data_IF_490105565070
#
_entry.id   IF_490105565070
#
_cell.length_a   1.000
_cell.length_b   1.000
_cell.length_c   1.000
_cell.angle_alpha   90.00
_cell.angle_beta   90.00
_cell.angle_gamma   90.00
#
_symmetry.space_group_name_H-M   'P 1'
#
loop_
_entity.id
_entity.type
_entity.pdbx_description
1 polymer ?
#
# COMPACT_ATOMS: atom_id res chain seq x y z
N UNK A 1 0.43 1.16 -8.66
CA UNK A 1 0.71 1.23 -7.94
C UNK A 1 0.80 3.42 -7.86
N UNK A 2 0.37 3.71 -6.65
CA UNK A 2 0.36 5.21 -6.34
C UNK A 2 1.16 5.95 -5.50
N UNK A 3 2.19 7.05 -5.68
CA UNK A 3 2.81 7.85 -5.47
C UNK A 3 2.97 9.25 -5.47
N UNK A 4 1.90 10.11 -4.80
CA UNK A 4 2.32 11.16 -5.30
C UNK A 4 2.88 11.44 -4.08
N UNK A 5 3.95 13.00 -4.47
CA UNK A 5 5.07 13.65 -4.20
C UNK A 5 4.80 14.91 -3.80
N UNK A 6 4.80 15.42 -2.69
CA UNK A 6 4.42 16.73 -2.20
C UNK A 6 6.02 18.20 -2.75
N UNK A 7 6.89 17.90 -3.53
CA UNK A 7 7.85 18.55 -3.25
C UNK A 7 7.41 19.74 -2.94
N UNK A 8 8.35 20.59 -2.07
CA UNK A 8 8.05 22.18 -1.47
C UNK A 8 6.85 22.89 -0.88
N UNK A 9 6.14 21.52 -0.53
CA UNK A 9 5.03 21.81 0.55
C UNK A 9 5.43 21.18 2.21
N UNK A 10 5.37 22.54 2.97
CA UNK A 10 5.77 22.30 4.52
C UNK A 10 4.58 22.35 5.01
N UNK A 11 4.75 20.77 5.39
CA UNK A 11 3.57 20.23 6.13
C UNK A 11 3.62 21.49 7.81
N UNK A 12 2.61 21.33 8.36
CA UNK A 12 2.27 22.57 9.62
C UNK A 12 3.14 21.44 10.56
N UNK A 13 3.32 19.77 11.10
CA UNK A 13 4.31 19.27 11.86
C UNK A 13 5.59 18.95 11.37
N UNK A 14 6.46 19.62 11.95
CA UNK A 14 7.64 20.44 12.13
C UNK A 14 9.23 19.54 11.41
N UNK A 15 8.52 18.24 11.35
CA UNK A 15 9.44 16.74 10.77
C UNK A 15 10.22 16.91 9.86
N UNK A 16 11.08 17.72 9.10
CA UNK A 16 11.96 18.33 7.81
C UNK A 16 12.56 16.68 8.12
N UNK A 17 12.18 15.36 8.67
CA UNK A 17 12.93 14.52 8.72
C UNK A 17 11.71 13.23 7.61
N UNK A 18 10.46 13.24 7.64
CA UNK A 18 9.71 12.83 6.79
C UNK A 18 9.15 13.24 5.51
N UNK A 19 10.11 13.58 4.87
CA UNK A 19 9.56 14.48 3.08
C UNK A 19 9.61 13.80 2.18
N UNK A 20 8.77 13.35 1.52
CA UNK A 20 8.51 12.04 0.67
C UNK A 20 9.34 12.42 -0.47
N UNK A 21 10.55 12.75 -0.61
CA UNK A 21 11.65 13.19 -1.66
C UNK A 21 11.45 12.23 -2.66
N UNK A 22 11.85 12.92 -4.10
CA UNK A 22 11.61 12.34 -5.74
C UNK A 22 12.34 11.24 -5.89
N UNK A 23 14.07 11.20 -4.71
CA UNK A 23 14.92 9.83 -5.05
C UNK A 23 14.41 8.97 -3.86
N UNK A 24 14.02 8.77 -2.72
CA UNK A 24 13.30 7.67 -2.34
C UNK A 24 11.69 6.89 -2.90
N UNK A 25 10.86 8.03 -3.37
CA UNK A 25 10.25 7.25 -3.90
C UNK A 25 10.55 6.85 -5.42
N UNK A 26 11.41 7.09 -5.89
CA UNK A 26 12.14 6.35 -7.52
C UNK A 26 12.60 5.28 -6.53
N UNK A 27 13.04 4.61 -5.68
CA UNK A 27 13.78 3.37 -4.53
C UNK A 27 12.48 2.42 -4.54
N UNK A 28 11.25 2.98 -3.60
CA UNK A 28 10.29 2.33 -3.69
C UNK A 28 9.20 1.79 -4.69
N UNK A 29 9.41 2.53 -5.99
CA UNK A 29 8.67 2.44 -6.95
C UNK A 29 9.97 0.70 -7.80
N UNK A 30 11.45 1.16 -7.59
CA UNK A 30 12.35 0.33 -8.02
C UNK A 30 11.49 -1.05 -7.46
N UNK A 31 12.07 -1.06 -5.77
CA UNK A 31 11.86 -2.50 -5.45
C UNK A 31 10.57 -3.48 -5.58
N UNK A 32 9.34 -2.24 -5.29
CA UNK A 32 7.90 -2.84 -5.54
C UNK A 32 8.19 -3.50 -6.85
N UNK A 33 8.51 -2.50 -8.21
CA UNK A 33 8.46 -2.99 -9.49
C UNK A 33 9.40 -4.65 -9.31
N UNK A 34 10.19 -4.32 -8.93
CA UNK A 34 11.05 -5.56 -8.70
C UNK A 34 10.40 -6.89 -8.32
N UNK A 35 9.84 -6.76 -7.00
CA UNK A 35 9.44 -7.82 -6.42
C UNK A 35 7.93 -8.05 -6.98
N UNK A 36 7.05 -6.72 -7.50
CA UNK A 36 6.00 -7.55 -8.31
C UNK A 36 6.35 -8.07 -9.60
N UNK A 37 7.32 -7.90 -10.04
CA UNK A 37 7.57 -8.46 -11.25
C UNK A 37 7.12 -10.00 -11.42
N UNK A 38 7.81 -10.95 -10.06
CA UNK A 38 7.81 -11.93 -9.84
C UNK A 38 6.48 -12.73 -10.18
N UNK A 39 5.29 -12.12 -9.72
CA UNK A 39 4.35 -12.75 -9.94
C UNK A 39 3.39 -11.76 -10.53
N UNK A 40 3.55 -10.76 -11.17
CA UNK A 40 2.75 -9.78 -12.29
C UNK A 40 3.40 -10.39 -14.21
N UNK A 41 2.57 -11.11 -14.22
CA UNK A 41 2.44 -11.94 -15.69
C UNK A 41 1.64 -10.37 -16.78
N UNK A 42 1.41 -8.93 -15.99
CA UNK A 42 0.55 -8.26 -16.92
C UNK A 42 1.66 -7.00 -16.77
N UNK A 43 0.68 -5.78 -17.76
CA UNK A 43 1.41 -4.56 -17.55
C UNK A 43 1.31 -3.73 -15.96
N UNK A 44 2.29 -3.25 -14.92
CA UNK A 44 2.41 -2.90 -14.44
C UNK A 44 2.08 -1.40 -14.78
N UNK A 45 1.03 -0.49 -13.57
CA UNK A 45 0.70 0.60 -14.33
C UNK A 45 1.30 1.37 -12.80
N UNK A 46 2.15 2.15 -12.80
CA UNK A 46 2.63 3.48 -12.33
C UNK A 46 1.85 5.15 -11.94
N UNK A 47 1.30 5.39 -10.94
CA UNK A 47 0.80 6.67 -10.95
C UNK A 47 2.05 7.28 -10.18
N UNK A 48 2.37 8.48 -10.86
CA UNK A 48 3.83 9.29 -9.76
C UNK A 48 3.59 10.36 -10.36
N UNK A 49 3.42 11.46 -9.63
CA UNK A 49 3.52 12.95 -10.02
C UNK A 49 5.07 13.07 -11.30
N UNK A 50 4.84 13.76 -12.64
CA UNK A 50 5.84 14.23 -13.20
C UNK A 50 6.84 15.21 -12.35
N UNK A 51 8.18 15.36 -12.92
CA UNK A 51 9.35 16.06 -12.37
C UNK A 51 8.77 17.41 -12.67
N UNK A 52 8.27 17.65 -13.55
CA UNK A 52 7.87 19.17 -13.60
C UNK A 52 6.73 19.58 -13.04
N UNK A 53 5.82 19.07 -12.04
CA UNK A 53 5.17 19.05 -10.93
C UNK A 53 3.91 19.12 -11.43
N UNK A 54 3.72 18.60 -13.19
CA UNK A 54 2.39 18.24 -13.85
C UNK A 54 1.36 17.61 -12.92
N UNK A 55 0.48 17.44 -12.73
CA UNK A 55 -0.80 16.82 -11.58
C UNK A 55 -1.73 16.41 -13.18
N UNK A 56 -1.37 17.12 -14.22
CA UNK A 56 -1.96 16.60 -15.33
C UNK A 56 -1.77 15.50 -15.98
N UNK A 57 -2.64 14.31 -16.27
CA UNK A 57 -2.63 13.21 -17.55
C UNK A 57 -2.89 12.19 -16.64
N UNK A 58 -3.19 10.84 -17.50
CA UNK A 58 -3.48 9.39 -17.64
C UNK A 58 -2.87 8.63 -16.24
N UNK A 59 -1.62 9.30 -16.27
CA UNK A 59 -0.81 8.18 -14.89
C UNK A 59 -0.55 9.41 -14.13
N UNK A 60 -0.89 10.91 -14.22
CA UNK A 60 -0.84 11.89 -12.13
C UNK A 60 -1.55 10.67 -11.09
N UNK A 61 -1.18 11.04 -10.22
CA UNK A 61 -1.80 10.44 -8.82
C UNK A 61 -2.71 11.30 -8.06
N UNK A 62 -3.63 11.83 -8.94
CA UNK A 62 -4.93 12.59 -9.01
C UNK A 62 -6.17 12.19 -8.45
N UNK A 63 -6.81 12.77 -7.75
CA UNK A 63 -8.16 12.28 -7.60
C UNK A 63 -8.90 11.75 -8.13
N UNK A 64 -9.14 11.63 -9.35
CA UNK A 64 -10.00 11.36 -10.44
C UNK A 64 -9.32 9.68 -9.98
N UNK A 65 -8.19 9.64 -11.09
CA UNK A 65 -7.12 8.65 -11.43
C UNK A 65 -7.39 7.86 -10.41
N UNK A 66 -7.10 7.80 -9.32
CA UNK A 66 -7.33 6.95 -7.71
C UNK A 66 -8.24 6.62 -7.69
N UNK A 67 -9.71 7.22 -7.75
CA UNK A 67 -11.28 6.77 -7.67
C UNK A 67 -11.60 6.21 -8.84
N UNK A 68 -10.97 6.31 -9.93
CA UNK A 68 -11.19 5.31 -11.28
C UNK A 68 -10.05 3.80 -11.00
N UNK A 69 -9.14 4.09 -9.99
CA UNK A 69 -8.42 3.06 -10.06
C UNK A 69 -8.84 2.01 -8.63
N UNK A 70 -9.53 2.69 -7.68
CA UNK A 70 -10.25 1.50 -6.55
C UNK A 70 -11.40 1.23 -6.88
N UNK A 71 -12.06 1.77 -8.00
CA UNK A 71 -13.32 1.54 -7.95
C UNK A 71 -13.43 0.74 -9.64
N UNK A 72 -12.25 0.68 -10.22
CA UNK A 72 -12.40 -0.64 -11.72
C UNK A 72 -13.06 -2.09 -11.00
N UNK A 73 -13.94 -2.47 -11.35
CA UNK A 73 -14.24 -3.98 -11.53
C UNK A 73 -12.96 -5.09 -11.98
N UNK A 74 -12.73 -5.94 -11.07
CA UNK A 74 -11.40 -6.67 -11.10
C UNK A 74 -12.15 -8.20 -11.19
N UNK A 75 -11.48 -8.83 -12.09
CA UNK A 75 -12.11 -10.13 -12.80
C UNK A 75 -10.80 -11.01 -13.15
N UNK A 76 -9.40 -10.67 -11.78
CA UNK A 76 -8.04 -11.43 -11.48
C UNK A 76 -7.70 -10.57 -10.56
N UNK A 77 -6.76 -11.66 -9.93
CA UNK A 77 -5.92 -11.13 -8.32
C UNK A 77 -5.23 -9.63 -8.82
N UNK A 78 -5.83 -8.88 -8.34
CA UNK A 78 -4.78 -7.33 -8.39
C UNK A 78 -4.02 -7.24 -7.12
N UNK A 79 -3.02 -6.22 -7.59
CA UNK A 79 -1.80 -6.28 -6.27
C UNK A 79 -1.93 -4.32 -6.55
N UNK A 80 -2.64 -3.40 -5.55
CA UNK A 80 -2.73 -2.34 -5.46
C UNK A 80 -1.41 -1.46 -4.12
N UNK A 81 -0.68 -1.26 -4.70
CA UNK A 81 0.29 -0.25 -3.40
C UNK A 81 -0.36 1.46 -3.67
N UNK A 82 -0.32 1.85 -2.71
CA UNK A 82 -0.68 3.29 -2.29
C UNK A 82 0.35 3.74 -1.21
N UNK A 83 0.96 4.81 -1.61
CA UNK A 83 1.65 5.41 -1.01
C UNK A 83 1.49 7.10 -0.84
N UNK A 84 1.82 7.85 -0.16
CA UNK A 84 1.64 9.50 0.11
C UNK A 84 1.29 9.52 1.44
N UNK A 85 0.64 11.15 1.81
CA UNK A 85 0.11 11.67 2.88
C UNK A 85 -1.33 11.62 2.97
N UNK A 86 -1.98 11.70 4.11
CA UNK A 86 -2.58 11.34 4.92
C UNK A 86 -3.20 12.72 5.53
N UNK A 87 -4.50 13.25 5.86
CA UNK A 87 -5.09 14.28 6.97
C UNK A 87 -6.30 13.72 7.73
N UNK A 88 -6.51 14.65 8.58
CA UNK A 88 -7.94 14.75 9.00
C UNK A 88 -9.01 15.73 8.56
N UNK A 89 -9.92 15.71 7.85
CA UNK A 89 -10.70 16.28 7.41
C UNK A 89 -11.96 16.41 7.77
N UNK A 90 -12.92 16.85 8.80
CA UNK A 90 -13.88 17.37 9.79
C UNK A 90 -13.91 16.12 10.71
N UNK A 91 -12.64 15.50 11.08
CA UNK A 91 -12.51 14.15 12.08
C UNK A 91 -12.64 12.91 11.40
N UNK A 92 -12.75 13.20 9.61
CA UNK A 92 -12.23 12.27 8.80
C UNK A 92 -11.17 11.42 8.62
N UNK A 93 -10.10 10.62 8.51
CA UNK A 93 -8.85 10.44 7.97
C UNK A 93 -9.34 10.49 6.32
N UNK A 94 -8.35 10.98 5.79
CA UNK A 94 -8.35 10.75 4.46
C UNK A 94 -7.00 11.03 3.86
N UNK A 95 -7.04 10.10 3.03
CA UNK A 95 -5.68 10.04 1.89
C UNK A 95 -5.72 11.48 0.73
N UNK A 96 -4.47 12.17 0.92
CA UNK A 96 -4.32 13.52 0.25
C UNK A 96 -3.62 12.78 -1.31
N UNK A 97 -4.33 13.03 -2.26
CA UNK A 97 -4.02 12.99 -4.25
C UNK A 97 -2.82 14.30 -4.27
N UNK A 98 -2.16 14.06 -5.35
CA UNK A 98 -0.97 14.91 -5.72
C UNK A 98 -2.12 16.66 -6.09
N UNK A 99 -3.35 17.07 -6.68
CA UNK A 99 -4.24 17.66 -7.07
C UNK A 99 -5.31 18.11 -6.01
N UNK A 100 -4.97 17.60 -4.47
CA UNK A 100 -5.73 18.08 -3.91
C UNK A 100 -5.60 19.40 -3.23
N UNK A 101 -3.88 20.04 -3.02
CA UNK A 101 -3.37 21.55 -2.36
C UNK A 101 -3.81 22.46 -3.59
N UNK A 102 -4.23 23.19 -2.71
CA UNK A 102 -4.70 24.25 -3.30
C UNK A 102 -4.45 25.92 -2.41
N UNK A 103 -3.31 25.78 -2.30
CA UNK A 103 -2.68 27.42 -1.90
C UNK A 103 -1.82 26.89 -0.28
N UNK A 104 -2.53 27.21 0.57
CA UNK A 104 -2.07 26.38 1.82
C UNK A 104 -2.73 25.86 2.97
N UNK A 105 -3.84 25.09 1.77
CA UNK A 105 -4.60 24.54 2.38
C UNK A 105 -5.44 23.53 1.34
N UNK A 106 -6.11 22.10 1.45
CA UNK A 106 -6.40 21.34 0.45
C UNK A 106 -8.16 21.10 0.18
N UNK A 107 -8.06 21.14 -1.05
CA UNK A 107 -9.85 20.68 -1.68
C UNK A 107 -10.42 19.68 -0.95
N UNK A 108 -11.61 20.30 -0.33
CA UNK A 108 -12.07 18.81 0.29
C UNK A 108 -12.89 17.79 -0.65
N UNK A 109 -13.01 18.82 -1.94
CA UNK A 109 -13.47 17.79 -3.18
C UNK A 109 -12.75 16.94 -3.96
N UNK A 110 -11.25 17.11 -3.58
CA UNK A 110 -9.99 16.20 -4.13
C UNK A 110 -9.59 15.47 -3.07
N UNK A 111 -9.91 15.36 -2.07
CA UNK A 111 -9.11 14.68 -0.98
C UNK A 111 -10.40 13.27 -1.05
N UNK A 112 -9.54 12.17 -0.54
CA UNK A 112 -9.99 11.12 -0.35
C UNK A 112 -10.46 10.14 0.73
N UNK A 113 -11.36 10.57 0.79
CA UNK A 113 -11.97 9.85 2.22
C UNK A 113 -11.37 8.25 2.83
N UNK A 114 -11.03 7.71 3.91
CA UNK A 114 -10.38 6.17 3.69
C UNK A 114 -12.53 5.46 3.53
N UNK A 115 -13.35 5.80 4.13
CA UNK A 115 -14.55 5.05 3.95
C UNK A 115 -14.58 4.86 2.21
N UNK A 116 -14.15 5.92 1.42
CA UNK A 116 -14.26 5.81 -0.39
C UNK A 116 -13.27 4.63 -0.73
N UNK A 117 -12.51 4.47 0.38
CA UNK A 117 -11.41 2.98 -0.18
C UNK A 117 -12.41 2.30 -0.35
N UNK A 118 -12.82 1.77 1.00
CA UNK A 118 -13.79 0.56 1.72
C UNK A 118 -14.91 0.40 0.34
N UNK A 119 -15.30 2.05 0.69
CA UNK A 119 -16.86 1.31 -0.61
C UNK A 119 -16.41 1.67 -1.94
N UNK A 120 -15.03 1.33 -2.37
CA UNK A 120 -14.39 1.36 -3.93
C UNK A 120 -13.95 -0.25 -3.90
N UNK A 121 -13.45 -0.74 -2.65
CA UNK A 121 -12.53 -1.73 -2.86
C UNK A 121 -13.20 -3.04 -2.23
N UNK A 122 -14.39 -3.01 -1.22
CA UNK A 122 -15.57 -3.68 -0.88
C UNK A 122 -16.82 -3.93 -1.74
N UNK A 123 -16.38 -3.27 -3.04
CA UNK A 123 -18.08 -3.66 -3.51
C UNK A 123 -18.01 -5.11 -3.96
N UNK A 124 -19.33 -5.70 -4.00
CA UNK A 124 -20.09 -6.75 -4.45
C UNK A 124 -19.56 -6.95 -6.01
N UNK A 125 -19.28 -6.26 -6.92
CA UNK A 125 -18.48 -6.45 -8.55
C UNK A 125 -17.33 -6.94 -8.66
N UNK A 126 -16.31 -7.07 -7.39
CA UNK A 126 -15.47 -7.80 -7.58
C UNK A 126 -15.52 -8.86 -7.38
N UNK A 127 -14.93 -9.78 -8.21
CA UNK A 127 -15.28 -11.58 -7.99
C UNK A 127 -13.55 -11.89 -8.03
N UNK A 128 -13.03 -10.98 -8.21
CA UNK A 128 -10.70 -11.96 -7.72
C UNK A 128 -10.85 -11.37 -6.70
N UNK A 129 -9.53 -11.88 -5.96
CA UNK A 129 -9.10 -11.56 -4.82
C UNK A 129 -8.55 -9.98 -5.45
N UNK A 130 -8.21 -9.50 -4.09
CA UNK A 130 -7.25 -8.29 -3.93
C UNK A 130 -6.42 -7.79 -2.77
N UNK A 131 -4.83 -7.49 -3.02
CA UNK A 131 -4.11 -6.68 -2.21
C UNK A 131 -4.14 -5.37 -2.54
N UNK A 132 -4.52 -4.71 -1.04
CA UNK A 132 -4.21 -3.56 -1.19
C UNK A 132 -2.89 -3.07 -0.37
N UNK A 133 -2.15 -2.37 -0.66
CA UNK A 133 -0.98 -2.39 0.53
C UNK A 133 -1.13 -0.58 0.46
N UNK A 134 -1.56 0.10 1.74
CA UNK A 134 -0.98 1.29 2.26
C UNK A 134 -0.10 1.50 3.10
N UNK A 135 0.55 2.40 2.48
CA UNK A 135 2.26 2.77 2.85
C UNK A 135 2.30 4.59 2.90
N UNK A 136 1.04 4.93 3.85
CA UNK A 136 0.84 6.62 3.83
C UNK A 136 0.70 6.43 5.18
N UNK A 137 0.20 7.40 6.20
CA UNK A 137 0.15 7.87 7.14
C UNK A 137 -0.76 7.31 8.05
N UNK A 138 -1.16 6.46 9.04
CA UNK A 138 -1.96 6.61 9.41
C UNK A 138 -3.06 5.55 9.32
N UNK A 139 -2.10 4.01 8.47
CA UNK A 139 -3.36 3.35 7.90
C UNK A 139 -4.25 2.51 8.10
N UNK A 140 -4.50 2.19 9.37
CA UNK A 140 -5.05 1.91 10.24
C UNK A 140 -6.25 0.60 9.08
N UNK A 141 -7.26 0.02 9.59
CA UNK A 141 -8.26 -0.62 9.12
C UNK A 141 -9.10 0.42 7.76
N UNK A 142 -8.22 0.81 7.23
CA UNK A 142 -9.37 0.98 6.02
C UNK A 142 -10.35 1.28 5.53
N UNK A 143 -10.28 -0.39 5.37
CA UNK A 143 -11.51 -1.44 4.53
C UNK A 143 -12.40 -2.11 5.39
N UNK A 144 -11.78 -1.88 6.71
CA UNK A 144 -13.13 -2.27 7.97
C UNK A 144 -13.09 -3.65 7.90
N UNK A 145 -12.17 -4.66 7.55
CA UNK A 145 -11.75 -6.01 7.13
C UNK A 145 -12.12 -6.84 8.71
N UNK A 146 -12.79 -7.97 9.02
CA UNK A 146 -12.92 -8.61 9.73
C UNK A 146 -11.76 -9.30 10.69
N UNK A 147 -10.63 -9.45 10.22
CA UNK A 147 -9.50 -10.18 10.70
C UNK A 147 -8.23 -9.00 10.50
N UNK A 148 -7.38 -9.20 11.81
CA UNK A 148 -6.30 -8.36 11.86
C UNK A 148 -4.89 -9.56 12.17
N UNK A 149 -4.11 -9.40 11.59
CA UNK A 149 -2.69 -10.07 11.88
C UNK A 149 -1.99 -8.99 12.37
N UNK A 150 -0.83 -9.28 13.16
CA UNK A 150 0.09 -8.35 14.03
C UNK A 150 1.17 -9.51 14.45
N UNK A 151 2.22 -8.47 14.41
CA UNK A 151 3.27 -9.90 14.84
C UNK A 151 4.06 -8.81 16.52
N UNK A 152 3.83 -9.63 17.24
CA UNK A 152 4.55 -8.92 18.84
C UNK A 152 5.11 -10.22 19.45
N UNK A 153 5.96 -9.79 20.49
CA UNK A 153 6.50 -11.01 21.36
C UNK A 153 6.72 -12.27 20.60
N UNK A 154 7.35 -12.14 19.50
CA UNK A 154 7.92 -13.40 18.70
C UNK A 154 6.95 -14.42 17.84
N UNK A 155 5.71 -13.51 18.06
CA UNK A 155 4.35 -14.59 17.60
C UNK A 155 3.52 -13.32 16.63
N UNK A 156 3.04 -14.21 15.65
CA UNK A 156 1.79 -13.44 15.09
C UNK A 156 0.69 -14.42 15.36
N UNK A 157 -0.53 -13.22 15.87
CA UNK A 157 -1.68 -13.40 16.24
C UNK A 157 -2.76 -12.72 15.43
N UNK A 158 -4.09 -13.59 15.21
CA UNK A 158 -5.12 -12.86 14.17
C UNK A 158 -6.47 -13.27 15.21
N UNK A 159 -6.95 -11.52 14.93
CA UNK A 159 -7.84 -11.35 15.86
C UNK A 159 -9.27 -11.30 15.13
N UNK A 160 -9.95 -11.12 15.41
CA UNK A 160 -11.40 -10.62 15.12
C UNK A 160 -11.50 -8.97 15.32
N UNK A 161 -11.49 -8.40 14.81
CA UNK A 161 -12.09 -6.54 14.38
C UNK A 161 -13.61 -6.33 14.89
N UNK A 162 -14.14 -7.27 14.82
CA UNK A 162 -15.64 -6.91 15.02
C UNK A 162 -16.38 -5.96 13.52
N UNK A 163 -15.62 -5.70 12.50
CA UNK A 163 -16.37 -5.67 11.52
C UNK A 163 -17.03 -6.53 10.51
N UNK A 164 -18.21 -6.33 9.65
CA UNK A 164 -18.51 -6.99 8.80
C UNK A 164 -18.49 -6.53 7.09
N UNK A 165 -17.74 -7.17 6.18
CA UNK A 165 -17.15 -6.44 5.11
C UNK A 165 -18.19 -6.63 4.14
N UNK A 166 -19.32 -7.51 4.15
CA UNK A 166 -20.14 -7.88 3.54
C UNK A 166 -19.44 -8.32 2.01
N UNK A 167 -18.15 -8.84 1.61
CA UNK A 167 -17.56 -8.15 0.64
C UNK A 167 -17.81 -10.29 -0.40
N UNK A 168 -18.04 -10.13 -1.06
CA UNK A 168 -18.33 -10.91 -2.09
C UNK A 168 -16.65 -11.60 -3.01
N UNK A 169 -15.85 -11.10 -2.68
CA UNK A 169 -14.56 -11.23 -3.00
C UNK A 169 -13.88 -10.92 -1.75
N UNK A 170 -12.22 -12.13 -2.05
CA UNK A 170 -10.91 -11.90 -0.77
C UNK A 170 -10.76 -10.81 -0.98
N UNK A 171 -10.49 -9.73 0.23
CA UNK A 171 -9.81 -8.56 -0.04
C UNK A 171 -8.79 -8.75 1.07
N UNK A 172 -7.32 -8.10 1.38
CA UNK A 172 -6.24 -7.91 1.88
C UNK A 172 -5.85 -6.80 1.80
N UNK A 173 -5.81 -6.15 3.43
CA UNK A 173 -5.00 -4.92 3.59
C UNK A 173 -3.72 -4.88 4.11
N UNK A 174 -2.52 -4.99 3.52
CA UNK A 174 -1.25 -4.75 4.38
C UNK A 174 -0.81 -2.70 4.52
N UNK A 175 -1.30 -2.65 6.00
CA UNK A 175 -1.08 -1.77 6.67
C UNK A 175 0.27 -1.65 6.73
N UNK A 176 1.10 -0.43 6.57
CA UNK A 176 2.53 -0.05 6.61
C UNK A 176 2.58 0.05 8.34
N UNK A 177 1.34 0.55 8.75
CA UNK A 177 1.96 0.54 10.46
C UNK A 177 0.61 0.49 11.28
N UNK A 178 0.56 0.49 12.40
CA UNK A 178 -0.29 0.00 13.59
C UNK A 178 -1.36 1.08 13.70
N UNK A 179 -2.83 0.76 14.00
CA UNK A 179 -3.35 2.11 14.30
C UNK A 179 -3.01 2.79 15.04
N UNK A 180 -3.02 4.28 14.60
CA UNK A 180 -3.08 5.85 15.52
C UNK A 180 -1.26 5.71 14.78
N UNK A 181 -0.10 4.75 14.90
CA UNK A 181 1.33 4.90 14.23
C UNK A 181 1.16 5.15 13.02
N UNK A 182 1.97 6.80 12.66
CA UNK A 182 2.55 7.31 11.50
C UNK A 182 2.98 5.62 10.49
N UNK A 183 3.06 5.79 9.13
CA UNK A 183 4.25 5.15 8.63
C UNK A 183 5.36 6.41 8.48
N UNK A 184 6.40 5.94 8.69
CA UNK A 184 7.91 6.17 8.45
C UNK A 184 7.92 6.15 7.18
N UNK A 185 8.88 7.25 6.77
CA UNK A 185 9.61 7.62 5.23
C UNK A 185 10.60 8.19 5.55
N UNK A 186 11.60 7.77 4.34
CA UNK A 186 13.29 8.29 4.40
C UNK A 186 13.58 9.01 3.32
N UNK A 187 14.90 10.11 3.66
CA UNK A 187 14.53 10.81 2.01
C UNK A 187 15.94 9.90 1.39
N UNK A 188 16.63 8.94 1.97
CA UNK A 188 17.50 8.28 1.50
C UNK A 188 17.26 6.64 1.18
N UNK A 189 16.19 6.31 1.79
CA UNK A 189 15.85 5.15 1.92
C UNK A 189 14.59 4.81 1.20
N UNK A 190 13.82 5.80 1.56
CA UNK A 190 12.20 5.06 1.34
C UNK A 190 11.46 4.80 2.79
N UNK A 191 10.32 4.23 1.91
CA UNK A 191 9.57 3.55 3.26
C UNK A 191 10.10 2.09 3.97
N UNK A 192 10.25 2.15 5.65
CA UNK A 192 10.81 0.73 6.12
C UNK A 192 10.39 -0.58 5.50
N UNK A 193 8.65 0.01 5.59
CA UNK A 193 7.78 -1.37 4.90
C UNK A 193 7.91 -1.73 3.81
N UNK A 194 7.97 -0.45 2.71
CA UNK A 194 8.54 -1.30 1.33
C UNK A 194 9.43 -1.97 1.06
N UNK A 195 10.97 -1.44 2.06
CA UNK A 195 12.02 -2.32 1.99
C UNK A 195 11.63 -3.68 2.99
N UNK A 196 10.78 -3.92 3.85
CA UNK A 196 10.54 -5.16 4.41
C UNK A 196 9.70 -6.32 3.39
N UNK A 197 8.64 -5.33 2.98
CA UNK A 197 7.58 -5.79 1.89
C UNK A 197 8.77 -6.91 0.93
N UNK A 198 9.43 -6.28 -0.06
CA UNK A 198 9.95 -6.42 -1.14
C UNK A 198 10.77 -7.50 -0.97
N UNK A 199 11.44 -8.33 -0.15
CA UNK A 199 12.30 -8.87 0.92
C UNK A 199 11.38 -10.37 1.20
N UNK A 200 9.76 -10.44 1.09
CA UNK A 200 9.42 -11.65 0.69
C UNK A 200 9.42 -12.64 -0.30
N UNK A 201 9.88 -13.76 -0.34
CA UNK A 201 9.99 -14.44 -1.15
C UNK A 201 9.31 -15.48 -1.32
N UNK A 202 8.34 -14.86 -2.97
CA UNK A 202 7.19 -15.86 -3.09
C UNK A 202 7.25 -17.39 -3.47
N UNK A 203 8.94 -17.55 -3.79
CA UNK A 203 9.16 -18.95 -4.32
C UNK A 203 8.66 -19.66 -3.08
N UNK A 204 9.08 -19.68 -1.68
CA UNK A 204 9.00 -20.15 -0.61
C UNK A 204 7.55 -20.62 -0.29
N UNK A 205 6.23 -20.29 -0.72
CA UNK A 205 5.07 -20.81 -0.76
C UNK A 205 4.86 -20.39 0.92
N UNK A 206 5.25 -19.37 1.47
CA UNK A 206 4.73 -19.02 2.55
C UNK A 206 3.29 -18.49 2.94
N UNK A 207 2.85 -18.94 4.13
CA UNK A 207 1.40 -18.27 4.93
C UNK A 207 1.58 -16.95 5.39
N UNK A 208 0.17 -16.36 5.35
CA UNK A 208 -0.01 -14.74 5.55
C UNK A 208 0.61 -14.66 7.26
N UNK A 209 0.88 -15.84 8.06
CA UNK A 209 1.38 -15.49 9.40
C UNK A 209 3.01 -15.60 9.20
N UNK A 210 3.48 -16.17 7.91
CA UNK A 210 4.61 -16.46 7.99
C UNK A 210 5.52 -14.61 7.40
N UNK A 211 4.32 -14.61 6.27
CA UNK A 211 4.62 -12.96 5.67
C UNK A 211 4.75 -11.96 6.80
N UNK A 212 3.49 -12.27 7.53
CA UNK A 212 3.10 -11.02 8.78
C UNK A 212 4.41 -11.23 9.92
N UNK A 213 5.19 -11.91 10.31
CA UNK A 213 6.41 -12.50 10.97
C UNK A 213 7.65 -11.53 9.78
N UNK A 214 7.95 -11.92 8.74
CA UNK A 214 9.02 -11.82 8.21
C UNK A 214 8.81 -10.38 7.78
N UNK A 215 7.68 -9.48 7.39
CA UNK A 215 7.73 -8.15 7.12
C UNK A 215 8.45 -7.47 8.30
N UNK A 216 8.06 -7.88 9.44
CA UNK A 216 8.06 -7.07 10.52
C UNK A 216 9.10 -7.41 11.46
N UNK A 217 9.96 -8.59 11.14
CA UNK A 217 11.53 -8.73 11.36
C UNK A 217 12.19 -7.43 10.54
N UNK A 218 12.39 -7.95 9.34
CA UNK A 218 12.90 -7.09 8.14
C UNK A 218 13.01 -5.22 8.82
N UNK A 219 11.55 -5.12 9.30
CA UNK A 219 11.37 -3.48 9.88
C UNK A 219 12.27 -3.24 10.80
N UNK A 220 12.25 -4.55 11.76
CA UNK A 220 12.84 -4.16 13.04
C UNK A 220 14.30 -4.01 12.93
N UNK A 221 14.68 -4.31 11.82
CA UNK A 221 16.84 -4.58 11.31
C UNK A 221 16.87 -3.34 10.25
N UNK A 222 15.89 -2.43 9.76
CA UNK A 222 15.49 -1.42 9.06
C UNK A 222 17.06 -0.15 10.47
N UNK A 223 17.75 -0.25 9.05
CA UNK A 223 18.90 0.70 9.73
C UNK A 223 18.66 1.87 10.00
N UNK A 224 18.26 2.63 11.36
CA UNK A 224 18.28 4.26 12.08
C UNK A 224 17.85 4.07 13.21
N UNK A 225 17.96 5.08 13.86
CA UNK A 225 17.38 5.69 15.29
C UNK A 225 16.01 6.16 15.38
N UNK A 226 15.41 5.18 14.57
CA UNK A 226 14.14 5.41 14.30
C UNK A 226 13.09 5.02 15.57
N UNK A 227 12.07 5.43 15.91
CA UNK A 227 11.03 4.27 16.47
C UNK A 227 10.19 3.89 15.98
N UNK A 228 10.26 2.59 16.48
CA UNK A 228 9.97 1.33 16.19
C UNK A 228 8.40 1.54 15.44
N UNK A 229 8.40 1.30 14.15
CA UNK A 229 6.87 1.07 13.17
C UNK A 229 6.20 -0.44 13.18
N UNK A 230 5.26 -0.74 13.60
CA UNK A 230 4.32 -2.20 13.61
C UNK A 230 3.54 -2.04 12.42
N UNK A 231 3.94 -2.91 11.59
CA UNK A 231 2.76 -3.17 10.57
C UNK A 231 1.40 -4.29 10.83
N UNK A 232 0.48 -4.16 10.50
CA UNK A 232 -0.62 -5.21 10.37
C UNK A 232 -1.29 -5.30 9.30
N UNK A 233 -1.54 -6.75 9.07
CA UNK A 233 -2.57 -7.13 8.00
C UNK A 233 -3.87 -7.43 8.29
N UNK A 234 -5.03 -6.59 7.40
CA UNK A 234 -6.50 -6.90 7.36
C UNK A 234 -6.88 -7.81 6.25
N UNK A 235 -7.58 -8.74 6.99
CA UNK A 235 -8.21 -9.61 6.03
C UNK A 235 -9.72 -9.91 5.66
N UNK A 236 -10.06 -10.42 4.36
CA UNK A 236 -11.95 -10.88 4.81
C UNK A 236 -12.19 -11.53 5.26
N UNK A 237 -11.30 -12.72 5.42
CA UNK A 237 -11.26 -14.36 5.93
C UNK A 237 -9.87 -14.46 6.77
N UNK A 238 -10.15 -15.61 7.48
CA UNK A 238 -9.04 -16.17 8.20
C UNK A 238 -8.48 -16.98 7.13
N UNK A 239 -7.00 -17.00 7.09
CA UNK A 239 -5.71 -17.50 6.62
C UNK A 239 -5.65 -18.64 7.68
N UNK A 240 -5.01 -19.94 6.97
CA UNK A 240 -4.27 -21.15 7.64
C UNK A 240 -2.78 -21.06 7.30
N UNK A 241 -1.99 -22.16 7.08
CA UNK A 241 -1.00 -22.70 6.34
C UNK A 241 -0.60 -22.47 5.15
N UNK A 242 -1.65 -21.97 4.63
CA UNK A 242 -1.56 -22.80 3.06
C UNK A 242 -0.87 -21.45 2.59
N UNK A 243 -0.04 -21.90 0.74
CA UNK A 243 0.62 -21.24 0.41
C UNK A 243 -0.52 -19.28 0.54
N UNK A 244 0.23 -18.67 0.63
CA UNK A 244 -1.00 -17.50 1.34
C UNK A 244 -1.29 -16.48 -0.86
N UNK A 245 -0.06 -16.16 -1.26
CA UNK A 245 -0.24 -15.74 -2.58
C UNK A 245 -0.79 -17.27 -3.60
N UNK A 246 -0.80 -18.10 -3.67
CA UNK A 246 -0.88 -18.87 -4.74
C UNK A 246 -2.43 -19.29 -4.50
N UNK A 247 -2.75 -19.21 -3.20
CA UNK A 247 -4.39 -19.04 -2.73
C UNK A 247 -5.07 -17.96 -2.69
N UNK A 248 -4.76 -16.82 -3.15
CA UNK A 248 -5.16 -15.77 -3.83
C UNK A 248 -5.04 -15.93 -5.44
N UNK A 249 -4.07 -16.89 -6.09
CA UNK A 249 -4.18 -16.88 -7.86
C UNK A 249 -2.65 -15.60 -8.06
N UNK A 250 -1.67 -15.48 -7.11
CA UNK A 250 -0.76 -14.74 -7.90
C UNK A 250 0.16 -16.12 -8.20
N UNK A 251 0.46 -16.31 -9.25
CA UNK A 251 1.51 -17.45 -9.87
C UNK A 251 3.01 -16.64 -9.98
N UNK A 252 3.96 -17.41 -9.31
CA UNK A 252 5.13 -16.84 -9.31
C UNK A 252 5.80 -17.27 -10.71
N UNK A 253 6.71 -16.21 -11.56
CA UNK A 253 7.13 -16.90 -13.02
C UNK A 253 8.54 -18.13 -11.88
N UNK A 254 8.39 -19.09 -13.22
CA UNK A 254 9.68 -19.64 -13.02
C UNK A 254 11.31 -18.88 -13.65
N UNK A 255 11.97 -18.74 -13.03
CA UNK A 255 13.20 -17.91 -13.54
C UNK A 255 13.22 -18.44 -14.58
N UNK A 256 13.28 -19.43 -15.45
CA UNK A 256 12.94 -19.22 -17.05
C UNK A 256 12.74 -18.16 -18.16
N UNK A 257 11.81 -17.12 -17.55
CA UNK A 257 11.37 -16.53 -18.52
C UNK A 257 11.28 -15.01 -17.96
N UNK A 258 12.51 -14.50 -18.15
CA UNK A 258 12.75 -13.15 -17.95
C UNK A 258 12.25 -12.55 -19.06
N UNK A 259 11.15 -11.73 -19.60
CA UNK A 259 11.21 -11.10 -20.76
C UNK A 259 12.44 -9.91 -21.05
N UNK A 260 12.86 -10.03 -22.32
CA UNK A 260 13.46 -9.41 -23.23
C UNK A 260 12.67 -7.70 -22.92
N UNK A 261 13.00 -6.27 -22.10
CA UNK A 261 12.92 -4.96 -22.58
C UNK A 261 13.31 -4.82 -23.94
N UNK A 262 12.40 -5.06 -24.38
CA UNK A 262 12.31 -4.29 -26.25
C UNK A 262 11.90 -2.37 -25.65
N UNK A 263 13.13 -2.02 -25.56
CA UNK A 263 12.95 -0.82 -26.01
C UNK A 263 12.35 0.05 -26.98
N UNK A 264 11.59 0.88 -27.12
CA UNK A 264 10.74 1.13 -27.96
C UNK A 264 10.47 2.85 -28.11
#
# INVERSE_FOLDING_TARGET
MVFPTYSGHLWPDDDKAMEISKESVENDITRITKWTGQFNNRTLKVYRDAATGTTKGSRAPNAINIRRLLGKPRDDPTFIYVSGHTDCVKENSVYLPSDCIEGKDYSTSRVIPYAEFRDKMCLERHQAPTILVTDFCNPDNVLKLPYAYSYANEKVTCTETGYDTGSASVVIHFAAASPHQPAAFFPEFGSPYNFALHTVDLSEGLSLERIVQNVQIQMDEFPENHEPQQHWVYSSHKFGDEDFFLTLGFSSKRPSQMPTVVEQ
#
